data_IF_054352419971
#
_entry.id   IF_054352419971
#
_cell.length_a   1.000
_cell.length_b   1.000
_cell.length_c   1.000
_cell.angle_alpha   90.00
_cell.angle_beta   90.00
_cell.angle_gamma   90.00
#
_symmetry.space_group_name_H-M   'P 1'
#
loop_
_entity.id
_entity.type
_entity.pdbx_description
1 polymer ?
#
# COMPACT_ATOMS: atom_id res chain seq x y z
N UNK A 1 -4.91 -7.19 10.08
CA UNK A 1 -3.51 -7.23 11.07
C UNK A 1 -2.10 -6.85 9.64
N UNK A 2 -1.79 -5.39 9.76
CA UNK A 2 -0.91 -5.29 8.84
C UNK A 2 0.30 -6.01 8.93
N UNK A 3 0.89 -6.88 7.94
CA UNK A 3 1.77 -8.08 7.87
C UNK A 3 3.02 -7.22 7.91
N UNK A 4 3.37 -6.35 7.83
CA UNK A 4 4.55 -5.73 7.55
C UNK A 4 4.61 -3.98 7.71
N UNK A 5 5.50 -3.61 8.50
CA UNK A 5 6.00 -1.97 7.98
C UNK A 5 5.86 -1.30 6.41
N UNK A 6 6.72 -2.28 5.47
CA UNK A 6 6.58 -1.56 3.96
C UNK A 6 5.14 -1.91 3.39
N UNK A 7 4.36 -2.66 3.83
CA UNK A 7 2.40 -2.93 3.59
C UNK A 7 2.05 -1.33 4.63
N UNK A 8 2.32 -1.28 5.62
CA UNK A 8 1.71 0.13 6.27
C UNK A 8 2.08 1.64 5.57
N UNK A 9 3.47 1.39 5.03
CA UNK A 9 4.14 2.90 4.37
C UNK A 9 3.53 2.81 3.04
N UNK A 10 3.28 1.81 2.53
CA UNK A 10 2.60 1.61 1.40
C UNK A 10 0.88 1.76 1.53
N UNK A 11 0.06 1.87 2.11
CA UNK A 11 -0.93 1.85 2.87
C UNK A 11 -1.10 3.42 2.97
N UNK A 12 -0.63 3.73 3.72
CA UNK A 12 -0.22 5.46 3.62
C UNK A 12 -0.20 6.26 2.74
N UNK A 13 1.04 5.61 1.44
CA UNK A 13 0.99 6.57 0.47
C UNK A 13 -0.34 6.35 -0.41
N UNK A 14 -1.08 5.44 0.07
CA UNK A 14 -2.35 5.42 -1.15
C UNK A 14 -3.37 6.19 -0.54
N UNK A 15 -3.65 6.16 0.82
CA UNK A 15 -4.27 7.04 1.51
C UNK A 15 -3.66 8.49 1.06
N UNK A 16 -2.65 9.34 1.26
CA UNK A 16 -2.24 10.54 1.04
C UNK A 16 -2.04 10.88 -0.40
N UNK A 17 -1.88 9.84 -1.51
CA UNK A 17 -1.64 10.23 -2.69
C UNK A 17 -3.00 9.88 -3.38
N UNK A 18 -3.84 11.34 -4.03
CA UNK A 18 -4.58 10.67 -4.61
C UNK A 18 -4.58 10.16 -6.65
N UNK A 19 -3.02 10.57 -7.11
CA UNK A 19 -2.95 10.17 -8.34
C UNK A 19 -2.16 8.94 -8.67
N UNK A 20 -2.08 8.33 -9.06
CA UNK A 20 -1.19 6.94 -9.14
C UNK A 20 0.19 7.35 -9.66
N UNK A 21 0.50 8.14 -10.66
CA UNK A 21 1.41 9.04 -10.61
C UNK A 21 2.28 9.03 -9.35
N UNK A 22 1.47 9.68 -8.10
CA UNK A 22 2.15 10.28 -7.20
C UNK A 22 2.44 9.12 -6.14
N UNK A 23 1.20 8.38 -6.24
CA UNK A 23 1.50 6.82 -5.87
C UNK A 23 2.87 6.08 -5.97
N UNK A 24 2.56 5.91 -6.95
CA UNK A 24 4.13 5.17 -7.76
C UNK A 24 5.79 5.86 -7.40
N UNK A 25 5.11 6.99 -7.15
CA UNK A 25 6.51 7.93 -6.39
C UNK A 25 7.17 7.74 -5.60
N UNK A 26 5.64 7.40 -4.51
CA UNK A 26 6.24 7.30 -3.24
C UNK A 26 6.28 5.95 -2.78
N UNK A 27 5.65 4.63 -3.42
CA UNK A 27 6.33 3.26 -3.87
C UNK A 27 7.73 3.23 -4.02
N UNK A 28 8.29 4.17 -4.72
CA UNK A 28 9.31 3.72 -5.04
C UNK A 28 10.58 4.54 -3.95
N UNK A 29 9.88 5.58 -3.46
CA UNK A 29 10.89 5.77 -2.57
C UNK A 29 11.02 5.09 -1.18
N UNK A 30 9.69 4.48 -0.64
CA UNK A 30 9.61 3.24 0.03
C UNK A 30 10.45 2.03 -0.16
N UNK A 31 10.46 2.27 -1.40
CA UNK A 31 11.06 0.59 -1.82
C UNK A 31 12.37 0.71 -1.73
N UNK A 32 13.35 2.22 -1.91
CA UNK A 32 14.64 2.79 -1.90
C UNK A 32 15.13 2.71 -0.25
N UNK A 33 14.01 3.23 0.84
CA UNK A 33 14.14 3.31 2.04
C UNK A 33 14.63 1.86 2.87
N UNK A 34 13.36 1.00 2.24
CA UNK A 34 13.57 -0.02 2.64
C UNK A 34 15.10 -1.27 2.10
N UNK A 35 15.37 -0.33 1.20
CA UNK A 35 16.65 -1.39 0.00
C UNK A 35 17.71 -0.60 1.33
N UNK A 36 17.84 1.17 1.18
CA UNK A 36 19.13 1.58 2.43
C UNK A 36 19.25 0.83 3.54
N UNK A 37 18.16 0.11 4.37
CA UNK A 37 18.08 -0.13 5.53
C UNK A 37 18.76 -1.33 5.38
N UNK A 38 19.22 -2.34 4.35
CA UNK A 38 19.68 -3.96 4.32
C UNK A 38 18.90 -4.72 4.31
N UNK A 39 17.42 -4.45 3.73
CA UNK A 39 16.73 -5.32 3.34
C UNK A 39 16.45 -5.77 1.66
N UNK A 40 16.65 -7.58 1.62
CA UNK A 40 16.74 -7.89 0.01
C UNK A 40 15.28 -7.38 -0.65
N UNK A 41 15.97 -7.03 -1.72
CA UNK A 41 14.90 -6.80 -2.98
C UNK A 41 13.80 -7.70 -3.37
N UNK A 42 14.12 -8.70 -3.07
CA UNK A 42 12.90 -9.88 -3.00
C UNK A 42 11.78 -9.85 -1.86
N UNK A 43 12.37 -9.49 -0.58
CA UNK A 43 11.69 -9.34 0.64
C UNK A 43 10.35 -8.11 0.18
N UNK A 44 11.30 -6.89 0.02
CA UNK A 44 10.20 -5.61 -0.96
C UNK A 44 9.54 -5.96 -1.64
N UNK A 45 9.73 -6.66 -2.59
CA UNK A 45 9.02 -6.92 -4.04
C UNK A 45 7.98 -7.84 -3.18
N UNK A 46 8.08 -8.71 -2.67
CA UNK A 46 7.08 -9.80 -1.96
C UNK A 46 6.14 -9.37 -1.46
N UNK A 47 6.49 -8.61 0.00
CA UNK A 47 5.62 -7.46 0.50
C UNK A 47 4.67 -6.52 -0.12
N UNK A 48 5.21 -6.10 -0.51
CA UNK A 48 4.80 -4.81 -2.02
C UNK A 48 3.59 -5.78 -3.14
N UNK A 49 3.86 -6.86 -3.46
CA UNK A 49 2.66 -8.03 -3.92
C UNK A 49 2.01 -8.21 -3.21
N UNK A 50 2.05 -8.76 -1.76
CA UNK A 50 1.02 -9.26 -1.20
C UNK A 50 -0.10 -7.92 -0.77
N UNK A 51 0.09 -6.75 -0.78
CA UNK A 51 -0.73 -5.49 -0.62
C UNK A 51 -1.41 -5.59 -1.72
N UNK A 52 -0.91 -5.50 -2.75
CA UNK A 52 -1.59 -5.37 -4.39
C UNK A 52 -2.79 -6.94 -4.33
N UNK A 53 -1.98 -7.82 -4.36
CA UNK A 53 -3.09 -9.15 -4.16
C UNK A 53 -4.11 -9.04 -2.65
N UNK A 54 -4.19 -8.38 -1.49
CA UNK A 54 -5.10 -8.43 -0.74
C UNK A 54 -6.26 -7.17 -1.41
N UNK A 55 -5.75 -6.25 -1.92
CA UNK A 55 -6.81 -5.66 -2.65
C UNK A 55 -7.07 -5.89 -3.93
N UNK A 56 -7.01 -7.47 -4.54
CA UNK A 56 -7.51 -8.33 -5.76
C UNK A 56 -6.98 -7.54 -7.17
N UNK A 57 -5.14 -6.75 -7.03
CA UNK A 57 -4.64 -6.16 -8.09
C UNK A 57 -3.78 -7.10 -9.06
N UNK A 58 -4.17 -7.77 -9.62
CA UNK A 58 -3.50 -8.54 -10.90
C UNK A 58 -2.09 -7.84 -11.13
N UNK A 59 -2.18 -6.69 -12.16
CA UNK A 59 -1.67 -6.22 -13.16
C UNK A 59 -0.51 -5.21 -12.46
N UNK A 60 -1.11 -5.20 -11.29
CA UNK A 60 -0.15 -3.55 -10.60
C UNK A 60 1.35 -3.77 -11.27
N UNK A 61 2.16 -4.45 -11.89
CA UNK A 61 3.57 -4.35 -12.40
C UNK A 61 3.48 -4.29 -13.49
N UNK A 62 2.29 -4.25 -14.21
CA UNK A 62 2.45 -4.09 -16.00
C UNK A 62 1.55 -2.81 -15.96
N UNK A 63 0.47 -2.77 -15.44
CA UNK A 63 -0.25 -0.92 -15.53
C UNK A 63 -1.48 -0.74 -14.55
N UNK A 64 -1.21 -0.93 -13.39
CA UNK A 64 -1.60 0.26 -12.72
C UNK A 64 -1.88 1.91 -13.53
N UNK A 65 -2.97 1.92 -13.46
CA UNK A 65 -4.14 2.64 -14.63
C UNK A 65 -4.87 3.82 -12.90
N UNK A 66 -5.01 5.04 -13.12
CA UNK A 66 -5.79 5.73 -12.27
C UNK A 66 -7.19 4.85 -11.80
N UNK A 67 -7.87 4.76 -12.75
CA UNK A 67 -9.28 4.30 -12.46
C UNK A 67 -9.07 2.69 -11.28
N UNK A 68 -8.29 1.57 -11.94
CA UNK A 68 -7.78 0.19 -11.18
C UNK A 68 -7.39 0.87 -9.76
N UNK A 69 -6.53 1.92 -9.58
CA UNK A 69 -5.96 2.49 -8.44
C UNK A 69 -6.53 3.40 -7.63
N UNK A 70 -7.77 4.16 -7.95
CA UNK A 70 -9.02 4.88 -7.30
C UNK A 70 -9.58 3.56 -6.02
N UNK A 71 -10.12 2.85 -7.00
CA UNK A 71 -10.61 1.42 -6.50
C UNK A 71 -9.90 1.09 -5.26
N UNK A 72 -8.37 0.44 -5.46
CA UNK A 72 -7.92 0.02 -4.40
C UNK A 72 -7.86 1.05 -3.51
N UNK A 73 -7.86 2.26 -3.23
CA UNK A 73 -7.58 3.64 -2.83
C UNK A 73 -8.81 4.04 -2.17
N UNK A 74 -9.71 3.45 -2.46
CA UNK A 74 -10.86 3.35 -1.97
C UNK A 74 -11.40 2.25 -0.79
N UNK A 75 -11.63 1.00 -1.23
CA UNK A 75 -11.20 -0.27 -0.72
C UNK A 75 -10.07 -0.12 0.74
N UNK A 76 -9.00 0.57 0.71
CA UNK A 76 -7.68 0.85 1.68
C UNK A 76 -8.57 2.34 2.47
N UNK A 77 -9.38 3.14 2.27
CA UNK A 77 -10.00 4.18 3.06
C UNK A 77 -11.14 3.02 3.95
N UNK A 78 -11.41 2.78 3.23
CA UNK A 78 -12.43 1.53 3.91
C UNK A 78 -12.07 1.21 4.90
N UNK A 79 -10.78 0.03 4.79
CA UNK A 79 -10.26 -0.97 5.80
C UNK A 79 -10.10 0.21 6.22
N UNK A 80 -9.28 1.33 6.26
CA UNK A 80 -8.78 2.25 7.75
C UNK A 80 -9.96 2.40 8.62
N UNK A 81 -10.72 3.26 7.68
CA UNK A 81 -11.86 3.64 8.83
C UNK A 81 -12.70 2.63 9.70
N UNK A 82 -12.75 1.00 9.16
CA UNK A 82 -13.35 0.36 10.07
C UNK A 82 -12.16 0.07 10.89
N UNK A 83 -11.05 0.03 11.16
CA UNK A 83 -10.09 -0.15 12.38
C UNK A 83 -10.06 0.80 12.64
N UNK A 84 -10.16 2.35 12.20
CA UNK A 84 -10.04 3.12 14.01
C UNK A 84 -11.23 3.26 14.42
N UNK A 85 -12.41 2.62 13.91
CA UNK A 85 -14.15 2.52 14.60
C UNK A 85 -13.39 1.54 15.84
N UNK A 86 -12.81 0.42 15.35
CA UNK A 86 -12.70 -0.44 16.33
C UNK A 86 -11.61 -0.11 17.43
N UNK A 87 -10.83 0.71 17.18
CA UNK A 87 -10.11 1.64 18.17
C UNK A 87 -10.56 2.33 19.11
N UNK A 88 -11.57 2.76 19.03
CA UNK A 88 -12.66 3.94 19.63
C UNK A 88 -13.57 3.06 20.59
N UNK A 89 -14.08 2.17 20.15
CA UNK A 89 -15.01 1.05 20.56
C UNK A 89 -14.63 0.01 21.74
N UNK A 90 -12.98 0.15 21.93
CA UNK A 90 -12.16 -0.23 23.25
C UNK A 90 -11.83 0.54 24.06
N UNK A 91 -12.25 1.58 23.77
CA UNK A 91 -11.81 2.67 25.19
C UNK A 91 -12.81 2.81 25.67
#
# INVERSE_FOLDING_TARGET
MYSTLIQACLICAALIRSKVSDFHNERYDVQIVFLNNGYSMDFIKEHAEQLFQDFHISNWKSNLNQNTYDKMREEIIEYDQQHQEVKIKQR
#
